data_IF_814400480735
#
_entry.id   IF_814400480735
#
_cell.length_a   1.000
_cell.length_b   1.000
_cell.length_c   1.000
_cell.angle_alpha   90.00
_cell.angle_beta   90.00
_cell.angle_gamma   90.00
#
_symmetry.space_group_name_H-M   'P 1'
#
loop_
_entity.id
_entity.type
_entity.pdbx_description
1 polymer ?
#
# COMPACT_ATOMS: atom_id res chain seq x y z
N UNK A 1 27.23 7.79 -8.13
CA UNK A 1 26.12 6.88 -6.43
C UNK A 1 26.50 5.66 -6.96
N UNK A 2 27.33 4.61 -6.33
CA UNK A 2 27.46 3.13 -6.25
C UNK A 2 25.90 2.62 -6.39
N UNK A 3 25.80 1.42 -7.19
CA UNK A 3 24.64 0.98 -7.71
C UNK A 3 23.71 0.48 -5.66
N UNK A 4 24.61 0.12 -4.88
CA UNK A 4 23.90 0.09 -4.00
C UNK A 4 23.22 0.54 -3.10
N UNK A 5 23.60 1.79 -2.99
CA UNK A 5 22.99 3.09 -2.77
C UNK A 5 21.97 4.03 -3.25
N UNK A 6 22.33 3.82 -4.71
CA UNK A 6 21.06 3.73 -5.93
C UNK A 6 19.73 3.27 -5.15
N UNK A 7 20.28 1.60 -5.36
CA UNK A 7 19.07 0.86 -4.66
C UNK A 7 18.52 1.01 -3.56
N UNK A 8 18.96 1.40 -2.48
CA UNK A 8 18.63 1.99 -1.48
C UNK A 8 17.60 3.36 -1.43
N UNK A 9 18.48 4.22 -1.84
CA UNK A 9 18.07 5.39 -2.78
C UNK A 9 16.10 5.09 -2.48
N UNK A 10 16.43 4.37 -4.04
CA UNK A 10 15.39 4.21 -4.71
C UNK A 10 14.30 3.59 -4.00
N UNK A 11 14.22 2.78 -3.08
CA UNK A 11 13.79 1.44 -2.26
C UNK A 11 13.17 2.47 -0.87
N UNK A 12 13.95 3.05 -0.64
CA UNK A 12 13.34 4.16 0.67
C UNK A 12 12.19 5.10 0.06
N UNK A 13 12.24 5.70 -1.19
CA UNK A 13 11.39 7.10 -1.91
C UNK A 13 10.50 6.32 -2.08
N UNK A 14 10.28 5.18 -2.36
CA UNK A 14 9.19 4.29 -3.31
C UNK A 14 7.96 3.78 -1.99
N UNK A 15 9.46 3.10 -0.77
CA UNK A 15 8.53 3.29 0.39
C UNK A 15 8.01 4.29 1.35
N UNK A 16 8.52 5.67 1.11
CA UNK A 16 8.11 6.43 1.77
C UNK A 16 6.75 7.45 1.28
N UNK A 17 6.62 7.15 -0.30
CA UNK A 17 5.65 7.68 -1.39
C UNK A 17 4.52 6.86 -1.11
N UNK A 18 4.53 5.64 -0.66
CA UNK A 18 3.12 4.48 -1.01
C UNK A 18 2.78 4.72 0.61
N UNK A 19 3.88 5.01 1.72
CA UNK A 19 3.30 5.21 2.94
C UNK A 19 3.29 3.39 3.34
N UNK A 20 4.31 2.63 3.23
CA UNK A 20 4.46 1.60 3.78
C UNK A 20 5.99 1.27 4.39
N UNK A 21 6.53 0.31 5.37
CA UNK A 21 6.99 0.12 6.11
C UNK A 21 8.12 -1.42 4.71
N UNK A 22 9.37 -0.66 4.66
CA UNK A 22 10.59 -1.93 3.44
C UNK A 22 10.49 -2.56 4.50
N UNK A 23 10.01 -3.95 3.57
CA UNK A 23 10.33 -5.59 4.42
C UNK A 23 11.46 -5.61 5.23
N UNK A 24 11.98 -6.79 5.92
CA UNK A 24 12.90 -7.41 6.63
C UNK A 24 13.91 -5.61 7.57
N UNK A 25 13.33 -5.07 7.80
CA UNK A 25 13.99 -3.89 8.45
C UNK A 25 13.62 -4.49 10.05
N UNK A 26 14.64 -4.61 11.00
CA UNK A 26 14.72 -5.05 12.12
C UNK A 26 13.59 -4.15 13.52
N UNK A 27 12.70 -4.58 13.86
CA UNK A 27 12.11 -3.35 14.48
C UNK A 27 12.42 -3.04 15.15
N UNK A 28 11.51 -1.64 15.65
CA UNK A 28 11.16 -0.29 16.13
C UNK A 28 12.41 0.04 16.85
N UNK A 29 13.68 -0.75 17.48
CA UNK A 29 14.31 -0.27 18.21
C UNK A 29 15.46 0.60 18.30
N UNK A 30 15.54 1.12 16.24
CA UNK A 30 16.38 2.18 16.16
C UNK A 30 15.61 3.24 16.40
N UNK A 31 16.38 4.35 16.99
CA UNK A 31 15.14 5.84 17.05
C UNK A 31 15.71 6.37 15.23
N UNK A 32 14.25 7.39 15.38
CA UNK A 32 14.24 8.40 14.23
C UNK A 32 13.45 7.46 12.74
N UNK A 33 13.16 8.18 12.21
CA UNK A 33 12.14 7.49 10.84
C UNK A 33 13.09 6.14 10.05
N UNK A 34 12.35 5.90 9.20
CA UNK A 34 13.26 5.00 8.29
C UNK A 34 13.87 5.58 6.92
N UNK A 35 13.14 6.39 6.56
CA UNK A 35 12.99 7.53 5.38
C UNK A 35 12.33 9.01 5.53
N UNK A 36 13.63 10.09 5.63
CA UNK A 36 13.42 11.51 5.72
C UNK A 36 13.41 12.29 4.50
N UNK A 37 12.45 13.38 4.18
CA UNK A 37 12.20 13.85 2.74
C UNK A 37 12.30 15.15 2.87
N UNK A 38 13.33 16.44 2.61
CA UNK A 38 12.97 17.43 2.94
C UNK A 38 12.88 18.24 1.66
N UNK A 39 11.54 19.24 1.96
CA UNK A 39 11.65 20.19 1.01
C UNK A 39 12.63 21.47 0.83
N UNK A 40 13.16 21.38 1.78
CA UNK A 40 14.32 23.07 1.72
C UNK A 40 15.66 22.16 2.14
N UNK A 41 17.18 22.58 1.14
CA UNK A 41 18.25 21.88 1.62
C UNK A 41 18.52 22.53 3.00
N UNK A 42 18.07 23.88 3.37
CA UNK A 42 18.77 24.60 4.37
C UNK A 42 18.33 23.67 5.96
N UNK A 43 17.39 22.67 5.64
CA UNK A 43 17.03 22.18 7.18
C UNK A 43 17.90 20.52 7.50
N UNK A 44 18.80 20.51 6.23
CA UNK A 44 19.75 18.91 6.20
C UNK A 44 20.36 18.80 7.44
N UNK A 45 21.40 20.11 7.57
CA UNK A 45 21.70 20.28 9.11
C UNK A 45 21.59 19.80 10.30
N UNK A 46 19.96 20.21 10.38
CA UNK A 46 19.59 20.05 11.90
C UNK A 46 19.07 19.01 11.98
N UNK A 47 18.77 18.15 11.17
CA UNK A 47 17.66 16.89 10.92
C UNK A 47 18.75 15.98 10.97
N UNK A 48 20.02 16.14 10.38
CA UNK A 48 21.50 15.35 10.97
C UNK A 48 21.52 15.48 12.26
N UNK A 49 21.13 16.48 12.84
CA UNK A 49 22.01 16.68 14.47
C UNK A 49 20.51 16.23 15.47
N UNK A 50 19.38 15.64 15.13
CA UNK A 50 18.14 15.22 15.57
C UNK A 50 17.86 13.80 16.00
N UNK A 51 17.04 13.51 17.04
CA UNK A 51 16.73 11.98 17.13
C UNK A 51 15.65 11.82 15.94
N UNK A 52 15.23 12.39 15.09
CA UNK A 52 14.31 12.13 13.56
C UNK A 52 15.27 10.95 12.96
N UNK A 53 16.41 11.20 12.55
CA UNK A 53 17.23 10.11 12.53
C UNK A 53 17.87 9.25 13.30
N UNK A 54 18.55 7.97 12.47
CA UNK A 54 18.70 7.10 12.97
C UNK A 54 20.13 6.27 12.01
N UNK A 55 21.00 5.44 12.56
CA UNK A 55 22.07 5.10 11.40
C UNK A 55 21.76 4.31 10.36
N UNK A 56 20.48 3.74 9.99
CA UNK A 56 19.99 3.12 8.88
C UNK A 56 18.41 4.34 8.75
N UNK A 57 18.83 5.33 8.55
CA UNK A 57 17.96 6.33 8.09
C UNK A 57 18.13 6.93 6.17
N UNK A 58 17.50 7.09 5.39
CA UNK A 58 17.95 7.50 4.40
C UNK A 58 17.04 8.96 4.59
N UNK A 59 17.96 10.27 3.93
CA UNK A 59 17.70 11.33 4.18
C UNK A 59 17.62 12.05 2.56
N UNK A 60 16.55 12.14 2.36
CA UNK A 60 16.56 12.71 0.46
C UNK A 60 16.51 14.31 1.01
N UNK A 61 17.29 14.82 0.10
CA UNK A 61 17.66 16.46 0.32
C UNK A 61 17.43 17.02 -0.94
N UNK A 62 16.79 18.17 -1.32
CA UNK A 62 17.01 18.90 -2.61
C UNK A 62 18.71 19.28 -2.92
N UNK A 63 19.14 19.04 -4.40
CA UNK A 63 20.35 19.14 -4.73
C UNK A 63 21.32 18.06 -4.56
N UNK A 64 22.54 18.72 -4.63
CA UNK A 64 23.48 18.03 -4.34
C UNK A 64 23.93 17.51 -2.61
N UNK A 65 23.72 16.01 -2.46
CA UNK A 65 24.19 15.83 -1.06
C UNK A 65 25.93 15.95 -1.01
N UNK A 66 25.81 16.33 0.26
CA UNK A 66 27.20 16.78 0.67
C UNK A 66 27.51 15.45 0.61
N UNK A 67 29.37 15.59 0.42
CA UNK A 67 30.29 14.44 0.47
C UNK A 67 30.46 14.14 1.79
N UNK A 68 29.84 12.82 2.23
CA UNK A 68 30.11 12.43 3.78
C UNK A 68 31.49 11.14 3.47
N UNK A 69 32.39 11.51 4.24
CA UNK A 69 33.50 10.42 4.31
C UNK A 69 33.02 8.97 4.85
N UNK A 70 33.25 7.67 5.17
CA UNK A 70 33.01 6.62 6.16
C UNK A 70 32.90 7.18 7.23
N UNK A 71 31.83 8.10 8.00
CA UNK A 71 31.51 8.09 8.82
C UNK A 71 29.88 7.67 8.97
N UNK A 72 30.12 6.99 10.17
CA UNK A 72 28.60 5.76 10.49
C UNK A 72 27.34 6.97 10.79
N UNK A 73 26.29 6.59 10.45
CA UNK A 73 25.36 7.91 9.68
C UNK A 73 24.23 7.75 9.06
N UNK A 74 22.87 8.16 8.71
CA UNK A 74 22.25 8.16 7.81
C UNK A 74 23.01 8.32 6.78
N UNK A 75 22.29 7.73 5.51
CA UNK A 75 22.70 7.71 4.44
C UNK A 75 21.99 8.61 3.44
N UNK A 76 22.79 9.94 3.27
CA UNK A 76 22.37 11.76 2.73
C UNK A 76 22.15 11.46 0.96
N UNK A 77 21.05 11.59 0.38
CA UNK A 77 20.85 11.64 -1.02
C UNK A 77 20.87 12.73 -1.84
N UNK A 78 21.22 13.36 -2.51
CA UNK A 78 20.62 14.39 -3.28
C UNK A 78 19.25 13.95 -4.34
N UNK A 79 18.91 14.87 -4.61
CA UNK A 79 17.52 14.88 -5.41
C UNK A 79 17.41 16.07 -6.26
N UNK A 80 16.83 16.23 -8.02
CA UNK A 80 16.42 17.41 -8.26
C UNK A 80 15.21 17.13 -8.58
N UNK A 81 14.41 18.24 -8.62
CA UNK A 81 12.67 18.36 -8.72
C UNK A 81 12.16 18.78 -7.32
N UNK A 82 10.86 18.29 -7.73
CA UNK A 82 9.67 18.49 -5.91
C UNK A 82 9.21 16.79 -6.17
N UNK A 83 8.76 16.77 -4.96
CA UNK A 83 7.74 16.13 -4.54
C UNK A 83 6.38 16.17 -4.04
N UNK A 84 6.38 17.54 -3.83
CA UNK A 84 5.23 18.75 -3.31
C UNK A 84 4.67 19.40 -4.34
N UNK A 85 5.32 19.90 -5.40
CA UNK A 85 4.59 20.15 -6.94
C UNK A 85 3.54 19.13 -7.39
N UNK A 86 2.42 19.05 -7.48
CA UNK A 86 1.48 18.76 -8.95
C UNK A 86 2.22 18.64 -9.78
N UNK A 87 2.26 17.36 -10.34
CA UNK A 87 2.55 16.74 -11.78
C UNK A 87 3.89 17.07 -11.51
N UNK A 88 5.02 17.25 -11.01
CA UNK A 88 6.75 17.29 -10.55
C UNK A 88 7.00 16.23 -10.86
N UNK A 89 8.49 15.94 -11.54
CA UNK A 89 8.96 15.17 -11.16
C UNK A 89 10.11 14.80 -10.31
N UNK A 90 10.98 13.95 -10.02
CA UNK A 90 11.89 13.98 -9.09
C UNK A 90 12.96 12.94 -10.15
N UNK A 91 14.32 13.69 -9.95
CA UNK A 91 15.36 12.63 -10.36
C UNK A 91 16.94 12.48 -9.09
N UNK A 92 17.28 11.33 -9.22
CA UNK A 92 17.93 11.27 -8.16
C UNK A 92 19.31 10.88 -9.42
N UNK A 93 20.84 11.43 -8.90
CA UNK A 93 22.12 10.92 -9.66
C UNK A 93 22.00 11.12 -11.58
N UNK A 94 20.82 11.87 -11.86
CA UNK A 94 20.26 11.27 -13.46
C UNK A 94 20.29 9.98 -14.08
N UNK A 95 20.14 8.94 -13.02
CA UNK A 95 19.93 7.51 -13.49
C UNK A 95 18.88 7.26 -12.76
N UNK A 96 18.03 7.54 -12.18
CA UNK A 96 16.25 7.00 -11.17
C UNK A 96 15.78 8.56 -11.17
N UNK A 97 14.64 8.41 -12.37
CA UNK A 97 13.73 9.62 -12.15
C UNK A 97 12.05 8.38 -11.86
N UNK A 98 11.39 10.03 -11.10
CA UNK A 98 9.93 9.18 -10.50
C UNK A 98 9.00 10.45 -10.99
N UNK A 99 8.57 9.90 -12.18
CA UNK A 99 7.25 10.87 -12.20
C UNK A 99 6.34 10.54 -11.34
N UNK A 100 5.39 12.14 -10.56
CA UNK A 100 4.33 12.09 -9.89
C UNK A 100 2.62 12.59 -10.76
N UNK A 101 1.91 12.11 -10.44
CA UNK A 101 0.87 12.47 -10.89
C UNK A 101 -0.46 12.21 -10.30
N UNK A 102 -1.65 13.09 -10.51
CA UNK A 102 -2.74 13.31 -9.60
C UNK A 102 -3.49 12.12 -10.50
N UNK A 103 -4.32 11.43 -9.43
CA UNK A 103 -5.07 10.49 -9.60
C UNK A 103 -6.24 10.98 -10.95
N UNK A 104 -6.70 12.02 -10.59
CA UNK A 104 -8.25 11.76 -11.55
C UNK A 104 -7.33 12.19 -13.22
N UNK A 105 -5.96 12.97 -13.29
CA UNK A 105 -5.30 12.90 -14.49
C UNK A 105 -4.63 11.94 -14.94
N UNK A 106 -4.68 10.85 -14.27
CA UNK A 106 -3.48 9.87 -14.69
C UNK A 106 -4.18 9.16 -15.27
N UNK A 107 -5.16 9.43 -15.74
CA UNK A 107 -5.85 8.38 -16.87
C UNK A 107 -5.54 8.90 -18.53
N UNK A 108 -5.47 10.21 -18.53
CA UNK A 108 -5.21 11.12 -19.51
C UNK A 108 -3.52 11.43 -19.74
N UNK A 109 -2.97 10.84 -18.83
CA UNK A 109 -1.28 11.07 -18.92
C UNK A 109 -0.74 9.59 -19.18
N UNK A 110 0.79 10.15 -20.18
CA UNK A 110 1.82 8.59 -20.23
C UNK A 110 2.15 8.24 -18.97
N UNK A 111 3.10 6.74 -18.64
CA UNK A 111 3.52 5.88 -17.29
C UNK A 111 5.07 6.34 -18.43
N UNK A 112 6.10 6.80 -18.50
CA UNK A 112 7.16 6.93 -18.87
C UNK A 112 8.04 6.21 -18.05
N UNK A 113 7.67 6.13 -16.53
CA UNK A 113 8.90 5.13 -15.82
C UNK A 113 7.89 5.23 -14.51
N UNK A 114 8.90 4.75 -13.41
CA UNK A 114 8.63 5.16 -12.24
C UNK A 114 7.62 5.94 -11.93
N UNK A 115 6.38 5.46 -11.64
CA UNK A 115 5.23 6.97 -11.28
C UNK A 115 4.47 6.53 -9.86
N UNK A 116 4.73 7.92 -9.31
CA UNK A 116 3.69 7.87 -8.22
C UNK A 116 2.52 8.70 -8.45
N UNK A 117 1.36 8.05 -8.50
CA UNK A 117 -0.16 8.69 -8.60
C UNK A 117 -0.62 9.24 -7.10
N UNK A 118 -1.13 9.95 -6.94
CA UNK A 118 -1.64 10.58 -5.63
C UNK A 118 -2.91 11.52 -5.51
N UNK A 119 -3.55 11.32 -4.68
CA UNK A 119 -5.11 12.33 -4.25
C UNK A 119 -4.02 13.43 -3.76
N UNK A 120 -4.13 14.84 -4.64
CA UNK A 120 -3.96 16.06 -3.95
C UNK A 120 -5.46 16.76 -3.68
N UNK A 121 -6.67 16.25 -4.42
CA UNK A 121 -7.47 17.17 -4.41
C UNK A 121 -8.79 16.37 -3.54
N UNK A 122 -9.93 16.66 -3.36
CA UNK A 122 -10.90 15.94 -3.50
C UNK A 122 -11.92 15.45 -4.85
N UNK A 123 -11.59 15.79 -5.75
CA UNK A 123 -11.77 15.44 -6.97
C UNK A 123 -10.75 14.04 -7.29
N UNK A 124 -9.87 13.91 -7.04
CA UNK A 124 -8.87 12.69 -7.47
C UNK A 124 -9.40 10.98 -6.12
N UNK A 125 -10.12 11.81 -5.11
CA UNK A 125 -10.41 11.06 -4.51
C UNK A 125 -11.68 10.26 -4.84
N UNK A 126 -12.57 10.86 -5.48
CA UNK A 126 -13.67 10.67 -6.38
C UNK A 126 -13.66 10.10 -6.97
N UNK A 127 -12.39 10.40 -7.71
CA UNK A 127 -11.96 9.62 -9.12
C UNK A 127 -11.44 7.75 -8.47
N UNK A 128 -10.45 7.88 -7.45
CA UNK A 128 -10.14 6.65 -6.89
C UNK A 128 -11.66 6.01 -6.77
N UNK A 129 -12.37 6.46 -5.55
CA UNK A 129 -13.57 5.50 -5.17
C UNK A 129 -14.33 5.28 -6.49
N UNK A 130 -14.78 6.05 -7.74
CA UNK A 130 -15.18 5.61 -8.79
C UNK A 130 -14.10 4.67 -9.83
N UNK A 131 -13.16 4.58 -9.60
CA UNK A 131 -12.66 3.11 -10.17
C UNK A 131 -12.57 2.36 -8.94
N UNK A 132 -12.71 2.20 -8.07
CA UNK A 132 -12.64 1.15 -7.32
C UNK A 132 -14.37 1.11 -7.22
N UNK A 133 -14.91 1.32 -6.97
CA UNK A 133 -16.53 0.50 -7.17
C UNK A 133 -16.82 0.41 -8.38
N UNK A 134 -16.33 0.70 -9.83
CA UNK A 134 -16.30 0.38 -11.30
C UNK A 134 -15.45 -1.75 -11.40
N UNK A 135 -14.51 -1.40 -10.59
CA UNK A 135 -13.65 -2.75 -10.16
C UNK A 135 -14.47 -3.65 -9.57
N UNK A 136 -15.05 -3.31 -8.52
CA UNK A 136 -15.51 -4.03 -7.31
C UNK A 136 -17.42 -4.80 -8.21
N UNK A 137 -17.64 -3.73 -9.38
CA UNK A 137 -19.47 -4.15 -9.51
C UNK A 137 -18.76 -5.18 -10.93
N UNK A 138 -17.57 -4.66 -11.42
CA UNK A 138 -17.46 -5.34 -13.07
C UNK A 138 -16.42 -5.42 -13.76
N UNK A 139 -15.52 -5.76 -12.17
CA UNK A 139 -13.71 -6.25 -12.22
C UNK A 139 -13.11 -5.40 -13.44
N UNK A 140 -13.58 -4.12 -13.61
CA UNK A 140 -12.73 -3.46 -14.68
C UNK A 140 -11.91 -2.45 -13.91
N UNK A 141 -10.59 -2.58 -13.50
CA UNK A 141 -9.31 -1.96 -13.17
C UNK A 141 -8.96 -0.94 -13.77
N UNK A 142 -9.14 0.70 -13.44
CA UNK A 142 -8.24 1.25 -14.01
C UNK A 142 -7.08 1.23 -14.12
N UNK A 143 -6.44 1.43 -15.49
CA UNK A 143 -5.33 0.66 -16.72
C UNK A 143 -4.30 1.28 -15.93
N UNK A 144 -4.13 2.26 -15.95
CA UNK A 144 -3.13 3.24 -15.01
C UNK A 144 -3.00 3.03 -13.69
N UNK A 145 -3.33 2.48 -12.78
CA UNK A 145 -3.54 2.14 -11.78
C UNK A 145 -3.37 0.52 -11.41
N UNK A 146 -3.07 -0.12 -12.82
CA UNK A 146 -2.56 -1.47 -12.78
C UNK A 146 -1.12 -1.84 -13.54
N UNK A 147 -0.66 -0.76 -14.27
CA UNK A 147 0.67 -0.37 -14.80
C UNK A 147 2.02 -0.77 -13.78
N UNK A 148 2.75 -1.92 -13.93
CA UNK A 148 3.70 -2.17 -13.31
C UNK A 148 4.71 -1.11 -12.68
N UNK A 149 4.90 -0.08 -13.57
CA UNK A 149 5.21 1.19 -13.07
C UNK A 149 4.70 2.03 -11.98
N UNK A 150 3.53 2.15 -11.95
CA UNK A 150 2.75 2.94 -10.94
C UNK A 150 2.47 2.17 -9.54
N UNK A 151 2.98 3.02 -8.49
CA UNK A 151 2.46 3.32 -7.76
C UNK A 151 1.19 4.58 -7.05
N UNK A 152 0.50 3.76 -5.84
CA UNK A 152 -0.08 4.81 -5.36
C UNK A 152 0.54 5.10 -4.05
N UNK A 153 0.55 6.48 -4.43
CA UNK A 153 0.78 7.43 -2.84
C UNK A 153 -0.22 6.66 -1.77
N UNK A 154 -0.04 6.90 -0.09
CA UNK A 154 -0.71 7.35 0.99
C UNK A 154 -1.90 5.86 1.37
N UNK A 155 -1.14 4.51 0.50
CA UNK A 155 -2.08 3.85 0.48
C UNK A 155 -3.09 3.07 2.26
N UNK A 156 -2.59 3.98 2.98
CA UNK A 156 -3.05 3.36 4.00
C UNK A 156 -4.21 4.66 4.70
N UNK A 157 -3.90 5.96 4.31
CA UNK A 157 -5.28 6.93 4.18
C UNK A 157 -6.33 6.49 3.37
N UNK A 158 -5.88 6.03 1.99
CA UNK A 158 -6.93 5.48 0.92
C UNK A 158 -7.72 3.87 1.59
N UNK A 159 -7.32 3.21 2.43
CA UNK A 159 -8.03 2.20 3.33
C UNK A 159 -7.35 1.01 2.73
N UNK A 160 -6.11 0.85 2.98
CA UNK A 160 -5.02 -0.26 2.93
C UNK A 160 -5.31 -0.62 4.39
N UNK A 161 -5.41 0.36 5.38
CA UNK A 161 -5.36 0.37 6.99
C UNK A 161 -3.44 0.87 7.52
N UNK A 162 -3.75 0.58 8.81
CA UNK A 162 -2.47 1.31 9.29
C UNK A 162 -1.37 0.85 9.45
N UNK A 163 -0.96 -0.46 9.39
CA UNK A 163 -0.33 -1.68 9.62
C UNK A 163 1.39 -1.23 9.34
N UNK A 164 1.75 -0.35 8.66
CA UNK A 164 2.68 0.27 8.29
C UNK A 164 3.50 1.40 8.23
N UNK A 165 2.54 2.36 7.84
CA UNK A 165 2.49 4.06 8.10
C UNK A 165 2.60 4.91 9.49
N UNK A 166 3.77 5.86 9.33
CA UNK A 166 3.32 6.53 10.42
C UNK A 166 5.32 7.02 10.25
N UNK A 167 5.24 7.60 11.42
CA UNK A 167 6.38 8.68 11.36
C UNK A 167 7.40 7.47 11.45
N UNK A 168 7.80 6.47 12.07
CA UNK A 168 9.02 5.57 12.13
C UNK A 168 9.06 5.34 10.64
N UNK A 169 8.30 5.29 9.78
CA UNK A 169 8.30 4.88 8.13
C UNK A 169 8.70 5.47 7.57
N UNK A 170 8.14 6.73 7.54
CA UNK A 170 8.33 8.03 7.23
C UNK A 170 8.31 9.41 7.71
N UNK A 171 9.02 10.18 7.18
CA UNK A 171 8.97 11.79 7.63
C UNK A 171 9.23 12.61 6.67
N UNK A 172 8.55 13.78 6.13
CA UNK A 172 8.21 15.02 5.30
C UNK A 172 8.77 16.09 6.35
N UNK A 173 9.73 16.90 5.77
CA UNK A 173 9.96 18.34 6.38
C UNK A 173 9.74 19.23 5.37
N UNK A 174 8.35 20.21 5.55
CA UNK A 174 8.08 20.86 4.48
C UNK A 174 9.31 22.21 4.59
N UNK A 175 8.39 23.20 3.61
CA UNK A 175 9.58 24.38 3.54
C UNK A 175 10.03 25.19 4.82
N UNK A 176 8.70 25.50 5.51
CA UNK A 176 8.98 26.24 7.03
C UNK A 176 9.39 25.40 8.25
N UNK A 177 9.62 23.90 8.05
CA UNK A 177 10.58 23.28 8.79
C UNK A 177 9.22 22.47 9.64
N UNK A 178 8.20 22.19 9.14
CA UNK A 178 6.92 21.88 9.45
C UNK A 178 7.08 20.17 9.48
N UNK A 179 6.55 19.10 10.45
CA UNK A 179 7.04 17.97 10.32
C UNK A 179 5.70 17.21 9.55
N UNK A 180 5.38 16.00 8.85
CA UNK A 180 4.57 15.61 8.45
C UNK A 180 4.37 14.18 7.99
N UNK A 181 3.74 13.63 7.47
CA UNK A 181 4.39 11.95 6.85
C UNK A 181 4.45 12.15 5.55
N UNK A 182 3.11 13.23 4.66
CA UNK A 182 3.35 13.37 3.52
C UNK A 182 3.36 14.53 3.00
N UNK A 183 3.99 15.35 1.79
CA UNK A 183 3.39 16.86 1.57
C UNK A 183 2.13 17.76 1.78
N UNK A 184 1.16 17.18 1.32
CA UNK A 184 0.01 17.74 1.96
C UNK A 184 -0.41 16.90 3.34
N UNK A 185 0.21 16.00 3.71
CA UNK A 185 -0.04 15.46 5.44
C UNK A 185 -0.36 16.27 5.97
N UNK A 186 -0.94 16.29 7.37
CA UNK A 186 -1.29 16.72 8.72
C UNK A 186 0.05 16.98 9.02
N UNK A 187 0.13 18.55 9.21
CA UNK A 187 1.08 18.86 10.27
C UNK A 187 1.26 18.02 11.74
N UNK A 188 2.52 17.75 12.02
CA UNK A 188 2.50 16.53 13.49
C UNK A 188 3.54 17.29 14.38
N UNK A 189 4.06 18.21 13.99
CA UNK A 189 5.01 19.07 14.61
C UNK A 189 6.76 20.08 13.84
N UNK A 190 7.31 20.56 14.22
CA UNK A 190 8.28 21.62 13.64
C UNK A 190 9.73 20.98 14.01
N UNK A 191 10.94 21.13 13.52
CA UNK A 191 12.11 21.02 13.68
C UNK A 191 12.01 21.57 14.92
N UNK A 192 13.78 20.79 15.63
CA UNK A 192 13.14 20.82 16.76
C UNK A 192 12.33 20.22 17.85
N UNK A 193 11.44 19.14 17.74
CA UNK A 193 10.50 18.52 18.47
C UNK A 193 11.16 17.29 18.36
N UNK A 194 11.58 16.71 19.51
CA UNK A 194 12.14 15.20 19.40
C UNK A 194 10.87 13.93 18.43
N UNK A 195 11.53 13.33 18.06
CA UNK A 195 11.43 12.40 17.32
C UNK A 195 9.68 11.80 18.59
N UNK A 196 9.75 11.38 19.81
CA UNK A 196 8.55 10.87 20.46
C UNK A 196 7.55 12.02 20.67
N UNK A 197 7.82 13.01 20.28
CA UNK A 197 6.45 14.03 20.14
C UNK A 197 6.01 13.65 19.08
N UNK A 198 6.63 13.65 17.84
CA UNK A 198 6.08 13.61 16.57
C UNK A 198 5.35 12.55 16.70
N UNK A 199 5.90 11.44 17.24
CA UNK A 199 4.86 9.81 17.15
C UNK A 199 4.10 9.79 18.24
N UNK A 200 3.95 10.76 19.39
CA UNK A 200 2.74 11.22 20.11
C UNK A 200 1.44 11.93 18.97
N UNK A 201 1.71 12.46 18.67
CA UNK A 201 1.09 13.37 17.55
C UNK A 201 -0.02 12.82 16.53
N UNK A 202 1.23 11.90 15.85
CA UNK A 202 0.18 11.21 14.75
C UNK A 202 -0.37 9.63 15.48
N UNK A 203 -0.10 9.32 16.73
CA UNK A 203 -1.10 8.81 17.53
C UNK A 203 -2.44 9.08 18.04
N UNK A 204 -2.08 10.53 18.30
CA UNK A 204 -3.31 11.12 19.21
C UNK A 204 -4.18 11.46 17.75
N UNK A 205 -3.65 12.17 16.18
CA UNK A 205 -4.24 11.94 15.52
C UNK A 205 -5.20 10.82 14.77
N UNK A 206 -4.78 9.70 14.88
CA UNK A 206 -5.55 8.56 14.71
C UNK A 206 -6.31 8.29 15.65
N UNK A 207 -6.29 8.51 16.89
CA UNK A 207 -7.13 8.07 18.03
C UNK A 207 -8.00 8.98 18.03
N UNK A 208 -7.84 10.15 16.91
CA UNK A 208 -9.64 10.83 16.73
C UNK A 208 -10.46 10.62 15.91
N UNK A 209 -9.95 9.76 15.41
CA UNK A 209 -10.71 9.24 13.80
C UNK A 209 -11.14 7.58 13.45
N UNK A 210 -12.61 7.50 12.91
CA UNK A 210 -12.78 6.49 12.58
C UNK A 210 -11.86 5.13 11.69
N UNK A 211 -11.14 5.96 11.01
CA UNK A 211 -10.33 5.43 9.83
C UNK A 211 -8.84 6.08 9.80
N UNK A 212 -7.84 5.27 11.02
CA UNK A 212 -6.93 5.46 10.82
C UNK A 212 -5.63 6.44 9.72
N UNK A 213 -4.50 6.99 9.88
CA UNK A 213 -3.55 7.41 8.12
C UNK A 213 -4.29 8.17 7.75
N UNK A 214 -5.28 9.25 7.87
CA UNK A 214 -6.28 10.64 8.10
C UNK A 214 -5.41 11.53 7.36
N UNK A 215 -4.31 11.50 8.88
CA UNK A 215 -3.00 12.54 8.86
C UNK A 215 -2.15 12.46 7.24
N UNK A 216 -2.43 11.71 6.74
CA UNK A 216 -1.39 11.33 5.17
C UNK A 216 -1.70 12.60 4.22
N UNK A 217 -3.33 12.34 4.47
CA UNK A 217 -3.65 13.28 3.11
C UNK A 217 -4.24 14.38 3.68
N UNK A 218 -3.73 15.07 4.79
CA UNK A 218 -4.14 16.17 6.15
C UNK A 218 -5.35 16.56 5.25
N UNK A 219 -5.65 17.89 4.75
CA UNK A 219 -6.97 18.64 4.53
C UNK A 219 -7.32 18.88 3.02
N UNK A 220 -6.68 17.64 2.55
CA UNK A 220 -6.82 17.41 0.82
C UNK A 220 -8.27 17.09 0.52
N UNK A 221 -8.49 15.95 1.39
CA UNK A 221 -10.15 15.08 1.58
C UNK A 221 -10.37 15.63 2.88
N UNK A 222 -11.41 16.19 2.99
CA UNK A 222 -12.19 16.36 4.53
C UNK A 222 -12.56 14.93 4.82
N UNK A 223 -12.29 14.97 6.61
CA UNK A 223 -12.18 13.70 7.01
C UNK A 223 -13.46 13.36 7.35
N UNK A 224 -14.55 14.04 7.48
CA UNK A 224 -16.06 13.16 6.99
C UNK A 224 -16.34 12.70 5.90
N UNK A 225 -16.03 13.53 4.94
CA UNK A 225 -16.01 12.49 3.84
C UNK A 225 -15.21 11.42 3.31
N UNK A 226 -13.59 11.66 3.90
CA UNK A 226 -13.15 10.47 3.85
C UNK A 226 -13.58 8.84 4.67
N UNK A 227 -13.95 9.58 6.12
CA UNK A 227 -14.52 8.38 6.82
C UNK A 227 -15.61 7.91 6.22
N UNK A 228 -16.85 8.66 5.78
CA UNK A 228 -18.05 7.99 5.24
C UNK A 228 -17.91 6.94 3.98
N UNK A 229 -16.95 7.57 3.47
CA UNK A 229 -16.48 7.00 1.85
C UNK A 229 -16.18 5.68 2.08
N UNK A 230 -14.67 5.33 3.24
CA UNK A 230 -14.11 4.27 3.84
C UNK A 230 -15.43 3.28 4.76
N UNK A 231 -16.16 4.15 5.85
CA UNK A 231 -17.58 2.95 5.98
C UNK A 231 -18.35 2.24 5.10
N UNK A 232 -18.81 3.25 3.88
CA UNK A 232 -19.39 2.24 2.91
C UNK A 232 -19.12 1.59 2.00
N UNK A 233 -17.01 1.55 2.07
CA UNK A 233 -16.75 0.57 1.21
C UNK A 233 -15.64 0.30 1.81
N UNK A 234 -15.71 -0.67 3.16
CA UNK A 234 -14.50 -1.50 4.14
C UNK A 234 -13.67 -2.54 3.31
N UNK A 235 -14.18 -2.80 2.02
CA UNK A 235 -13.61 -3.23 1.13
C UNK A 235 -12.45 -2.79 0.22
N UNK A 236 -12.18 -1.04 0.43
CA UNK A 236 -11.20 -0.72 -0.54
C UNK A 236 -9.90 -1.27 0.13
N UNK A 237 -9.22 -1.76 1.39
CA UNK A 237 -8.19 -2.51 1.32
C UNK A 237 -7.96 -3.59 0.58
N UNK A 238 -8.57 -4.80 0.39
CA UNK A 238 -9.24 -5.88 -0.84
C UNK A 238 -8.63 -4.69 -2.35
N UNK A 239 -9.01 -3.67 -2.63
CA UNK A 239 -9.00 -3.28 -4.00
C UNK A 239 -7.43 -2.81 -3.94
N UNK A 240 -7.03 -2.06 -3.10
CA UNK A 240 -5.32 -1.82 -3.16
C UNK A 240 -4.61 -2.91 -3.34
N UNK A 241 -4.68 -4.13 -2.51
CA UNK A 241 -4.27 -5.41 -2.02
C UNK A 241 -4.14 -6.07 -3.97
N UNK A 242 -5.74 -5.87 -4.25
CA UNK A 242 -5.64 -6.26 -5.81
C UNK A 242 -5.37 -5.54 -6.73
N UNK A 243 -5.26 -4.02 -6.94
CA UNK A 243 -4.11 -3.05 -7.52
C UNK A 243 -3.14 -3.53 -7.58
N UNK A 244 -2.37 -4.23 -6.29
CA UNK A 244 -0.45 -4.41 -6.26
C UNK A 244 -0.22 -6.01 -7.06
N UNK A 245 -1.18 -6.68 -6.73
CA UNK A 245 -1.36 -8.43 -7.05
C UNK A 245 -1.45 -8.38 -8.67
N UNK A 246 -2.29 -7.51 -9.08
CA UNK A 246 -2.84 -7.47 -10.96
C UNK A 246 -1.23 -6.56 -11.20
N UNK A 247 -0.09 -5.37 -10.79
CA UNK A 247 0.44 -5.03 -11.09
C UNK A 247 1.81 -5.98 -11.66
N UNK A 248 1.63 -6.77 -10.04
CA UNK A 248 2.83 -7.99 -10.03
C UNK A 248 2.60 -8.94 -11.03
N UNK A 249 1.22 -9.56 -11.49
CA UNK A 249 1.12 -10.28 -12.57
C UNK A 249 1.62 -9.62 -13.65
N UNK A 250 1.35 -8.26 -14.32
CA UNK A 250 1.68 -7.53 -15.27
C UNK A 250 2.91 -7.74 -15.77
N UNK A 251 4.06 -7.12 -14.36
CA UNK A 251 5.20 -7.33 -14.67
C UNK A 251 5.67 -8.63 -15.25
N UNK A 252 5.05 -9.72 -14.68
CA UNK A 252 5.35 -11.42 -15.20
C UNK A 252 5.09 -11.72 -16.61
N UNK A 253 4.44 -10.40 -17.70
CA UNK A 253 3.45 -10.44 -18.70
C UNK A 253 2.10 -11.27 -18.97
N UNK A 254 1.55 -11.37 -18.15
CA UNK A 254 0.60 -11.60 -17.71
C UNK A 254 -0.68 -10.62 -17.90
N UNK A 255 -1.33 -11.18 -18.59
CA UNK A 255 -2.66 -10.04 -19.24
C UNK A 255 -4.22 -10.61 -19.20
N UNK A 256 -5.24 -10.01 -19.00
CA UNK A 256 -6.28 -10.48 -18.82
C UNK A 256 -6.75 -11.32 -17.59
N UNK A 257 -5.95 -10.87 -16.45
CA UNK A 257 -6.08 -11.09 -15.05
C UNK A 257 -7.56 -10.72 -14.56
N UNK A 258 -8.20 -11.80 -13.84
CA UNK A 258 -9.11 -11.61 -13.47
C UNK A 258 -9.20 -11.54 -11.54
N UNK A 259 -9.69 -10.90 -10.29
CA UNK A 259 -9.69 -10.71 -9.45
C UNK A 259 -10.97 -11.42 -8.37
N UNK A 260 -10.76 -12.33 -7.68
CA UNK A 260 -12.09 -13.01 -7.11
C UNK A 260 -12.82 -11.64 -6.22
N UNK A 261 -14.02 -11.64 -6.33
CA UNK A 261 -14.96 -10.50 -5.16
C UNK A 261 -14.88 -9.40 -6.39
N UNK A 262 -14.44 -8.96 -7.39
CA UNK A 262 -14.16 -8.02 -8.16
C UNK A 262 -14.84 -8.36 -10.20
N UNK A 263 -16.15 -7.97 -10.14
CA UNK A 263 -16.73 -8.26 -11.31
C UNK A 263 -17.38 -10.06 -11.51
N UNK A 264 -17.01 -11.07 -10.10
CA UNK A 264 -16.49 -12.07 -10.25
C UNK A 264 -16.10 -13.04 -9.78
N UNK A 265 -15.91 -14.41 -9.90
CA UNK A 265 -15.56 -15.15 -9.01
C UNK A 265 -15.21 -16.56 -10.21
N UNK A 266 -14.13 -17.23 -9.58
CA UNK A 266 -13.63 -18.59 -10.19
C UNK A 266 -14.49 -19.31 -9.81
N UNK A 267 -15.06 -19.51 -8.69
CA UNK A 267 -16.04 -20.84 -8.71
C UNK A 267 -17.38 -20.57 -8.96
N UNK A 268 -18.29 -21.74 -9.66
CA UNK A 268 -19.45 -20.84 -9.68
C UNK A 268 -20.10 -21.07 -8.07
N UNK A 269 -20.60 -20.26 -8.02
CA UNK A 269 -21.73 -19.17 -6.76
C UNK A 269 -21.30 -20.21 -5.79
N UNK A 270 -20.40 -20.27 -4.51
CA UNK A 270 -20.85 -21.15 -3.57
C UNK A 270 -21.97 -20.40 -2.48
N UNK A 271 -22.26 -19.32 -2.81
CA UNK A 271 -23.03 -18.61 -1.49
C UNK A 271 -24.29 -18.40 -2.16
N UNK A 272 -24.76 -18.75 -3.18
CA UNK A 272 -26.07 -18.84 -4.04
C UNK A 272 -26.80 -17.05 -4.38
N UNK A 273 -25.59 -16.31 -4.59
CA UNK A 273 -26.00 -15.41 -4.88
C UNK A 273 -25.38 -14.59 -6.12
N UNK A 274 -25.93 -15.17 -6.97
CA UNK A 274 -25.97 -14.58 -8.76
C UNK A 274 -26.16 -13.41 -8.62
N UNK A 275 -25.58 -12.37 -8.66
CA UNK A 275 -26.10 -10.61 -8.58
C UNK A 275 -24.66 -10.04 -8.37
N UNK A 276 -24.44 -8.97 -9.63
CA UNK A 276 -22.87 -7.98 -9.87
C UNK A 276 -22.55 -6.80 -8.63
N UNK A 277 -23.33 -7.21 -7.36
CA UNK A 277 -22.66 -6.85 -6.25
C UNK A 277 -22.02 -8.04 -5.55
N UNK A 278 -20.83 -8.57 -5.44
CA UNK A 278 -20.07 -9.35 -4.98
C UNK A 278 -21.02 -9.69 -3.51
N UNK A 279 -21.14 -10.80 -3.01
CA UNK A 279 -21.86 -11.40 -1.84
C UNK A 279 -21.60 -10.27 -0.47
N UNK A 280 -22.85 -9.70 -0.03
CA UNK A 280 -22.75 -9.28 1.42
C UNK A 280 -22.82 -10.69 2.02
N UNK A 281 -21.63 -10.83 2.55
CA UNK A 281 -21.60 -12.02 3.45
C UNK A 281 -20.67 -13.40 3.20
N UNK A 282 -19.87 -12.77 1.75
CA UNK A 282 -18.61 -13.62 2.01
C UNK A 282 -17.37 -13.42 2.73
N UNK A 283 -16.81 -14.33 3.35
CA UNK A 283 -16.17 -14.32 4.48
C UNK A 283 -14.79 -13.95 3.93
N UNK A 284 -14.13 -13.48 2.74
CA UNK A 284 -13.07 -12.73 2.41
C UNK A 284 -13.19 -11.32 1.20
N UNK A 285 -14.53 -10.53 2.27
CA UNK A 285 -15.24 -9.52 1.32
C UNK A 285 -14.17 -8.36 1.36
N UNK A 286 -14.21 -8.35 3.04
CA UNK A 286 -13.38 -7.23 3.54
C UNK A 286 -12.29 -7.41 3.98
N UNK A 287 -11.66 -8.38 4.07
CA UNK A 287 -10.54 -8.16 4.88
C UNK A 287 -9.27 -8.62 3.97
N UNK A 288 -8.50 -7.04 4.00
CA UNK A 288 -7.25 -6.82 3.29
C UNK A 288 -6.11 -7.87 3.38
N UNK A 289 -6.12 -8.86 4.67
CA UNK A 289 -5.03 -9.68 5.15
C UNK A 289 -5.44 -10.90 4.62
N UNK A 290 -6.64 -11.30 4.43
CA UNK A 290 -6.64 -12.61 3.99
C UNK A 290 -5.80 -12.59 1.90
N UNK A 291 -5.71 -13.85 1.75
CA UNK A 291 -4.95 -14.17 0.58
C UNK A 291 -6.16 -13.71 -0.78
N UNK A 292 -5.93 -13.19 -1.87
CA UNK A 292 -6.68 -12.81 -2.79
C UNK A 292 -6.55 -13.94 -3.63
N UNK A 293 -7.54 -14.41 -4.91
CA UNK A 293 -7.65 -15.58 -5.68
C UNK A 293 -7.82 -14.50 -6.62
N UNK A 294 -6.78 -14.79 -7.88
CA UNK A 294 -6.30 -14.70 -9.51
C UNK A 294 -6.55 -15.43 -10.31
N UNK A 295 -7.27 -15.19 -11.36
CA UNK A 295 -6.72 -15.99 -12.47
C UNK A 295 -6.67 -15.52 -13.81
N UNK A 296 -6.58 -15.90 -14.98
CA UNK A 296 -6.59 -16.04 -16.19
C UNK A 296 -7.12 -17.34 -16.57
N UNK A 297 -7.34 -17.49 -18.08
CA UNK A 297 -7.88 -19.21 -18.76
C UNK A 297 -7.04 -20.03 -18.43
N UNK A 298 -5.76 -19.73 -18.10
CA UNK A 298 -4.85 -20.99 -18.28
C UNK A 298 -4.52 -21.72 -16.67
N UNK A 299 -4.70 -20.87 -15.81
CA UNK A 299 -3.81 -20.51 -14.24
C UNK A 299 -4.94 -19.75 -13.33
N UNK A 300 -4.55 -20.27 -12.28
CA UNK A 300 -4.93 -19.61 -11.09
C UNK A 300 -3.96 -19.02 -10.04
N UNK A 301 -3.87 -18.19 -9.42
CA UNK A 301 -2.73 -17.67 -8.53
C UNK A 301 -3.55 -16.91 -7.45
N UNK A 302 -2.63 -17.90 -5.84
CA UNK A 302 -2.93 -17.20 -4.89
C UNK A 302 -2.14 -15.83 -4.42
N UNK A 303 -2.46 -14.54 -4.65
CA UNK A 303 -1.98 -13.91 -4.37
C UNK A 303 -1.64 -13.76 -2.21
N UNK A 304 -0.78 -13.89 -1.45
CA UNK A 304 -1.09 -13.36 0.05
C UNK A 304 -0.14 -12.20 -0.02
N UNK A 305 -1.10 -10.89 0.66
CA UNK A 305 -0.36 -9.76 1.20
C UNK A 305 0.34 -9.29 2.06
N UNK A 306 0.43 -10.37 3.20
CA UNK A 306 1.11 -10.14 4.63
C UNK A 306 2.05 -11.11 4.08
N UNK A 307 2.45 -11.91 3.24
CA UNK A 307 3.95 -12.54 3.00
C UNK A 307 4.35 -12.09 1.46
N UNK A 308 3.87 -11.22 0.69
CA UNK A 308 4.17 -10.42 0.03
C UNK A 308 4.39 -11.60 -1.27
N UNK A 309 3.94 -12.73 -1.34
CA UNK A 309 3.77 -14.11 -2.21
C UNK A 309 2.82 -14.00 -2.83
N UNK A 310 3.21 -14.85 -3.92
CA UNK A 310 2.43 -14.76 -5.14
C UNK A 310 2.11 -16.48 -5.74
N UNK A 311 1.47 -17.55 -5.37
CA UNK A 311 1.38 -18.74 -5.68
C UNK A 311 1.05 -19.60 -6.92
N UNK A 312 1.46 -20.05 -8.24
CA UNK A 312 0.35 -20.32 -9.61
C UNK A 312 0.18 -21.76 -9.03
N UNK A 313 -0.92 -21.73 -9.28
CA UNK A 313 -1.77 -23.14 -9.12
C UNK A 313 -3.11 -23.77 -10.30
N UNK A 314 -3.40 -24.86 -10.46
CA UNK A 314 -4.12 -25.34 -11.71
C UNK A 314 -5.76 -24.83 -11.51
N UNK A 315 -6.16 -24.49 -11.93
CA UNK A 315 -7.66 -23.77 -12.03
C UNK A 315 -8.39 -24.09 -10.83
N UNK A 316 -8.37 -25.88 -11.17
CA UNK A 316 -9.45 -26.59 -10.15
C UNK A 316 -8.77 -26.34 -8.64
N UNK A 317 -7.66 -26.05 -8.58
CA UNK A 317 -7.11 -25.57 -7.18
C UNK A 317 -7.33 -24.26 -6.83
N UNK A 318 -7.39 -23.55 -7.49
CA UNK A 318 -7.79 -21.99 -7.32
C UNK A 318 -9.43 -22.32 -6.97
N UNK A 319 -10.14 -23.05 -7.97
CA UNK A 319 -11.44 -23.21 -7.34
C UNK A 319 -11.88 -23.39 -5.84
N UNK A 320 -10.49 -24.40 -5.25
CA UNK A 320 -11.18 -25.01 -4.04
C UNK A 320 -10.19 -24.11 -3.46
N UNK A 321 -9.34 -23.09 -3.19
CA UNK A 321 -8.96 -22.08 -2.44
C UNK A 321 -9.82 -20.97 -2.33
N UNK A 322 -10.52 -20.71 -3.32
CA UNK A 322 -11.80 -19.58 -3.30
C UNK A 322 -13.04 -20.22 -2.27
N UNK A 323 -13.29 -21.31 -3.13
CA UNK A 323 -14.62 -21.84 -1.58
C UNK A 323 -14.11 -21.96 -0.41
N UNK A 324 -12.20 -22.28 0.03
CA UNK A 324 -12.21 -21.91 1.49
C UNK A 324 -12.21 -20.64 1.81
N UNK A 325 -11.91 -19.51 1.15
CA UNK A 325 -11.83 -17.87 1.54
C UNK A 325 -13.14 -17.53 1.49
N UNK A 326 -14.15 -17.79 0.56
CA UNK A 326 -15.37 -17.20 0.51
C UNK A 326 -16.44 -17.87 1.60
N UNK A 327 -16.32 -18.92 1.84
CA UNK A 327 -16.66 -19.55 3.22
C UNK A 327 -16.61 -19.36 4.34
N UNK A 328 -14.75 -18.85 4.75
CA UNK A 328 -14.58 -18.86 5.57
C UNK A 328 -14.29 -20.33 6.60
N UNK A 329 -14.55 -20.84 6.71
CA UNK A 329 -14.52 -22.57 7.46
C UNK A 329 -14.32 -24.08 5.95
N UNK A 330 -13.46 -24.51 6.80
CA UNK A 330 -13.74 -25.87 6.48
C UNK A 330 -15.19 -26.94 6.61
N UNK A 331 -16.09 -26.59 7.31
CA UNK A 331 -17.39 -26.94 7.05
C UNK A 331 -18.13 -26.32 6.30
N UNK A 332 -18.14 -25.26 5.78
CA UNK A 332 -19.12 -24.23 5.09
C UNK A 332 -18.38 -24.87 4.00
N UNK A 333 -17.40 -24.71 3.49
CA UNK A 333 -16.93 -25.12 2.17
C UNK A 333 -17.30 -26.60 1.54
N UNK A 334 -17.28 -28.03 2.80
CA UNK A 334 -17.52 -28.91 2.06
C UNK A 334 -19.03 -29.28 1.98
N UNK A 335 -19.80 -28.34 2.28
CA UNK A 335 -21.02 -28.22 1.33
C UNK A 335 -21.39 -28.12 -0.15
N UNK A 336 -19.76 -27.13 -0.28
CA UNK A 336 -19.89 -27.09 -2.09
C UNK A 336 -18.94 -27.98 -2.87
N UNK A 337 -18.10 -28.27 -1.85
CA UNK A 337 -16.74 -29.14 -2.78
C UNK A 337 -16.44 -30.78 -1.99
N UNK A 338 -15.78 -30.92 -2.28
CA UNK A 338 -14.97 -32.37 -1.71
C UNK A 338 -13.99 -32.33 -0.62
N UNK A 339 -14.64 -32.47 0.85
CA UNK A 339 -13.95 -32.14 1.95
C UNK A 339 -12.52 -32.52 1.90
N UNK A 340 -12.28 -34.06 1.01
CA UNK A 340 -10.85 -34.47 1.51
C UNK A 340 -9.46 -33.43 0.75
N UNK A 341 -10.25 -33.01 -1.09
CA UNK A 341 -9.34 -32.20 -1.34
C UNK A 341 -9.17 -30.60 -1.10
N UNK A 342 -10.20 -30.24 -0.06
CA UNK A 342 -10.22 -28.78 0.39
C UNK A 342 -9.12 -29.23 1.38
N UNK A 343 -9.16 -30.27 1.77
CA UNK A 343 -8.11 -30.30 3.13
C UNK A 343 -6.77 -30.33 2.69
N UNK A 344 -6.44 -30.90 1.75
CA UNK A 344 -5.35 -31.22 1.07
C UNK A 344 -4.81 -29.79 0.27
N UNK A 345 -5.51 -28.49 -0.25
CA UNK A 345 -5.57 -27.65 -0.94
C UNK A 345 -5.25 -26.57 0.73
N UNK A 346 -5.86 -26.96 1.63
CA UNK A 346 -5.48 -26.18 2.53
C UNK A 346 -3.95 -25.85 3.33
N UNK A 347 -4.05 -27.73 3.33
CA UNK A 347 -2.72 -27.92 3.98
C UNK A 347 -1.17 -27.67 2.95
N UNK A 348 -1.79 -27.47 1.53
CA UNK A 348 -0.65 -27.11 0.91
C UNK A 348 -0.03 -25.57 1.24
N UNK A 349 -1.13 -24.55 1.21
CA UNK A 349 -0.46 -23.06 2.00
C UNK A 349 -0.49 -22.80 2.79
N UNK A 350 -0.96 -23.78 4.39
CA UNK A 350 -0.06 -23.59 4.99
C UNK A 350 1.09 -24.13 5.56
N UNK A 351 1.39 -25.17 5.03
CA UNK A 351 2.40 -25.32 4.50
C UNK A 351 3.89 -24.45 4.43
N UNK A 352 2.81 -23.31 2.81
CA UNK A 352 3.76 -22.19 2.49
C UNK A 352 3.55 -21.14 3.70
N UNK A 353 3.15 -21.01 4.83
CA UNK A 353 2.90 -20.03 5.76
C UNK A 353 1.62 -19.22 5.67
N UNK A 354 1.14 -19.67 4.46
CA UNK A 354 -0.78 -18.96 4.25
C UNK A 354 -1.86 -19.29 4.76
N UNK A 355 -2.37 -18.77 5.47
CA UNK A 355 -3.81 -18.85 5.79
C UNK A 355 -4.78 -18.55 4.98
N UNK A 356 -6.04 -19.64 4.50
CA UNK A 356 -7.01 -19.39 3.52
C UNK A 356 -8.15 -19.01 4.21
N UNK A 357 -8.36 -19.29 5.70
CA UNK A 357 -9.38 -18.33 6.39
C UNK A 357 -8.92 -17.44 7.56
N UNK A 358 -9.50 -16.34 7.71
CA UNK A 358 -9.29 -15.48 8.91
C UNK A 358 -9.44 -16.55 10.60
N UNK A 359 -8.26 -16.20 10.92
CA UNK A 359 -8.14 -16.69 12.16
C UNK A 359 -9.04 -16.21 13.65
N UNK A 360 -9.82 -15.54 13.15
CA UNK A 360 -11.19 -14.62 14.01
C UNK A 360 -12.48 -15.55 14.20
N UNK A 361 -12.55 -16.57 14.18
CA UNK A 361 -13.69 -17.29 14.97
C UNK A 361 -13.33 -18.75 15.88
N UNK A 362 -12.09 -18.57 16.70
CA UNK A 362 -11.46 -19.82 17.24
C UNK A 362 -11.75 -19.75 18.71
N UNK A 363 -12.19 -18.80 19.10
CA UNK A 363 -11.92 -18.29 20.92
C UNK A 363 -13.80 -17.50 21.64
N UNK A 364 -14.69 -18.38 20.75
CA UNK A 364 -15.61 -17.60 21.48
C UNK A 364 -16.63 -19.32 22.28
N UNK A 365 -16.29 -19.81 22.53
CA UNK A 365 -17.31 -21.23 23.25
C UNK A 365 -15.96 -22.24 23.93
N UNK A 366 -15.59 -21.77 24.86
CA UNK A 366 -15.37 -22.98 26.01
C UNK A 366 -15.76 -22.71 27.64
#
# INVERSE_FOLDING_TARGET
MDGNRMSAARRHLMSWGVGRALPGRPGQEDAGAATVVLENPRHLAEVLGSDLVGPHTVVLTPGRAPERGDVPGPLVVGYQGSLSEPGGDLSIDDSFFLQTQDYATSAYMSVIGATLVRVTEEADFEAFLADADRARAEGEFAAFATDPAVQLADVSALGAGPASDGPATRLYVGEEGGLSTSPWGRRLGVLGDGFASVVAAWDRANAETAHPCAVALGDTVPEDVRTAALTERPWLGRYLAALAAVRELRARGLDGVRVSGFGGRLAPDPAGTSGAAGPSGAADADDAGLPLLLWTDEAAYVHAPGAGRTFRVGLQAGVLAETLLVCGSLDAAAEHADRDRLREVEAFFAEAGVELRSAGLLGAGA
#
